data_IF_837437551013
#
_entry.id   IF_837437551013
#
_cell.length_a   1.000
_cell.length_b   1.000
_cell.length_c   1.000
_cell.angle_alpha   90.00
_cell.angle_beta   90.00
_cell.angle_gamma   90.00
#
_symmetry.space_group_name_H-M   'P 1'
#
loop_
_entity.id
_entity.type
_entity.pdbx_description
1 polymer ?
#
# COMPACT_ATOMS: atom_id res chain seq x y z
N UNK A 1 -16.27 -15.02 19.98
CA UNK A 1 -16.45 -13.58 20.01
C UNK A 1 -14.89 -13.43 20.37
N UNK A 2 -14.46 -11.91 19.70
CA UNK A 2 -13.15 -11.13 19.75
C UNK A 2 -13.41 -10.74 21.17
N UNK A 3 -12.26 -11.32 22.19
CA UNK A 3 -11.87 -10.91 23.39
C UNK A 3 -10.51 -9.71 23.40
N UNK A 4 -9.69 -9.97 22.33
CA UNK A 4 -8.96 -8.58 22.31
C UNK A 4 -8.68 -8.42 21.08
N UNK A 5 -8.26 -7.03 21.02
CA UNK A 5 -7.23 -6.15 19.60
C UNK A 5 -5.92 -6.14 19.85
N UNK A 6 -5.39 -7.24 19.12
CA UNK A 6 -3.81 -6.71 18.61
C UNK A 6 -3.06 -5.56 17.56
N UNK A 7 -2.63 -4.80 18.07
CA UNK A 7 -2.10 -3.38 16.69
C UNK A 7 -0.51 -3.51 16.92
N UNK A 8 -0.02 -3.54 15.87
CA UNK A 8 1.99 -3.56 16.11
C UNK A 8 1.88 -2.43 15.45
N UNK A 9 2.98 -1.45 16.21
CA UNK A 9 4.05 -0.19 15.33
C UNK A 9 5.03 -0.63 15.07
N UNK A 10 5.68 -0.88 14.04
CA UNK A 10 6.84 -1.23 13.62
C UNK A 10 7.27 0.08 13.05
N UNK A 11 8.88 0.31 13.51
CA UNK A 11 9.58 1.55 13.47
C UNK A 11 10.51 1.19 12.28
N UNK A 12 11.26 2.56 11.17
CA UNK A 12 12.60 2.09 10.92
C UNK A 12 13.80 1.75 10.90
N UNK A 13 14.39 0.66 10.69
CA UNK A 13 15.67 0.37 11.41
C UNK A 13 16.76 1.37 11.61
N UNK A 14 16.33 2.28 10.43
CA UNK A 14 17.45 3.62 10.02
C UNK A 14 17.22 4.33 11.49
N UNK A 15 16.28 4.49 12.07
CA UNK A 15 15.28 5.34 12.83
C UNK A 15 16.06 5.06 14.04
N UNK A 16 17.09 3.81 14.18
CA UNK A 16 17.72 3.42 15.39
C UNK A 16 19.42 4.31 15.46
N UNK A 17 19.50 3.97 14.03
CA UNK A 17 20.71 4.80 13.58
C UNK A 17 21.03 6.41 13.70
N UNK A 18 20.12 6.95 13.18
CA UNK A 18 19.67 8.23 12.67
C UNK A 18 19.51 8.88 13.27
N UNK A 19 18.08 8.44 14.20
CA UNK A 19 17.03 9.28 15.15
C UNK A 19 17.43 8.86 16.27
N UNK A 20 18.42 8.27 17.12
CA UNK A 20 18.19 7.53 18.20
C UNK A 20 17.02 7.01 18.86
N UNK A 21 16.40 5.97 17.82
CA UNK A 21 15.24 5.41 18.43
C UNK A 21 15.82 4.27 18.95
N UNK A 22 15.51 4.03 20.24
CA UNK A 22 15.82 3.00 21.59
C UNK A 22 14.00 2.10 21.62
N UNK A 23 14.27 1.36 22.49
CA UNK A 23 13.37 0.39 22.54
C UNK A 23 12.71 0.83 23.64
N UNK A 24 13.41 1.95 24.70
CA UNK A 24 12.74 3.09 25.63
C UNK A 24 11.98 4.00 25.08
N UNK A 25 12.32 4.33 24.40
CA UNK A 25 11.51 5.32 23.36
C UNK A 25 10.64 5.68 22.94
N UNK A 26 10.80 3.95 21.94
CA UNK A 26 9.30 3.41 21.39
C UNK A 26 8.64 2.75 22.41
N UNK A 27 8.89 2.21 23.37
CA UNK A 27 7.71 1.84 24.51
C UNK A 27 6.84 3.33 25.33
N UNK A 28 7.80 4.39 25.32
CA UNK A 28 7.05 5.64 26.04
C UNK A 28 6.46 5.95 24.98
N UNK A 29 6.49 6.40 23.50
CA UNK A 29 5.33 6.61 22.19
C UNK A 29 4.43 5.75 22.32
N UNK A 30 4.76 5.03 22.37
CA UNK A 30 3.72 4.02 22.25
C UNK A 30 2.31 3.57 23.63
N UNK A 31 3.14 3.94 24.33
CA UNK A 31 2.20 4.11 25.41
C UNK A 31 1.20 5.29 25.58
N UNK A 32 2.20 6.69 24.90
CA UNK A 32 1.24 8.08 24.52
C UNK A 32 0.68 7.25 23.56
N UNK A 33 0.56 6.60 22.34
CA UNK A 33 0.05 6.46 21.28
C UNK A 33 -1.59 5.65 21.84
N UNK A 34 -1.01 4.71 22.56
CA UNK A 34 -2.44 3.97 23.26
C UNK A 34 -3.24 4.37 24.12
N UNK A 35 -2.82 4.92 25.17
CA UNK A 35 -3.75 6.38 26.09
C UNK A 35 -4.72 6.96 25.37
N UNK A 36 -3.74 7.43 24.00
CA UNK A 36 -4.51 8.66 23.84
C UNK A 36 -5.49 7.81 22.20
N UNK A 37 -5.46 6.74 21.74
CA UNK A 37 -6.21 6.16 20.90
C UNK A 37 -7.38 4.80 21.86
N UNK A 38 -6.95 4.64 22.62
CA UNK A 38 -7.79 3.38 23.12
C UNK A 38 -8.56 3.50 25.07
N UNK A 39 -8.62 4.95 24.92
CA UNK A 39 -9.16 5.72 26.55
C UNK A 39 -10.10 4.70 26.85
N UNK A 40 -10.18 4.32 27.85
CA UNK A 40 -10.88 3.21 28.80
C UNK A 40 -11.20 2.04 28.46
N UNK A 41 -9.88 1.14 27.75
CA UNK A 41 -9.82 0.42 27.54
C UNK A 41 -8.18 -0.56 28.36
N UNK A 42 -8.44 -1.73 28.88
CA UNK A 42 -7.45 -2.10 29.07
C UNK A 42 -6.38 -2.57 28.13
N UNK A 43 -4.82 -1.77 28.51
CA UNK A 43 -4.12 -2.30 27.44
C UNK A 43 -2.99 -2.94 27.97
N UNK A 44 -2.08 -3.54 27.50
CA UNK A 44 -0.77 -4.07 27.37
C UNK A 44 -0.18 -3.38 26.16
N UNK A 45 0.81 -3.11 26.30
CA UNK A 45 1.91 -2.71 25.34
C UNK A 45 3.42 -3.02 25.92
N UNK A 46 3.93 -3.89 24.58
CA UNK A 46 5.39 -3.98 24.49
C UNK A 46 6.41 -4.25 23.85
N UNK A 47 7.49 -3.87 23.40
CA UNK A 47 8.33 -3.30 22.56
C UNK A 47 9.11 -4.63 22.93
N UNK A 48 9.62 -4.92 21.61
CA UNK A 48 10.55 -5.62 21.10
C UNK A 48 11.60 -5.14 20.48
N UNK A 49 13.12 -5.33 20.57
CA UNK A 49 13.86 -4.72 19.78
C UNK A 49 14.91 -5.80 18.88
N UNK A 50 14.56 -7.08 18.84
CA UNK A 50 15.22 -7.86 18.06
C UNK A 50 14.48 -8.12 16.90
N UNK A 51 13.12 -7.84 16.07
CA UNK A 51 12.60 -7.56 15.25
C UNK A 51 12.62 -9.52 14.51
N UNK A 52 12.13 -9.84 14.52
CA UNK A 52 11.63 -11.16 13.12
C UNK A 52 12.33 -11.15 12.47
N UNK A 53 13.27 -12.72 12.14
CA UNK A 53 13.66 -12.60 11.15
C UNK A 53 15.32 -11.95 11.08
N UNK A 54 16.00 -11.74 12.54
CA UNK A 54 16.94 -10.72 12.41
C UNK A 54 16.82 -9.09 11.39
N UNK A 55 15.71 -8.95 11.31
CA UNK A 55 15.36 -7.68 10.95
C UNK A 55 16.00 -5.95 11.58
N UNK A 56 16.31 -6.64 13.07
CA UNK A 56 16.48 -5.50 13.91
C UNK A 56 15.61 -4.03 13.71
N UNK A 57 14.43 -4.21 13.86
CA UNK A 57 13.21 -3.75 13.58
C UNK A 57 12.56 -3.53 15.05
N UNK A 58 12.71 -2.02 15.57
CA UNK A 58 12.17 -2.17 16.82
C UNK A 58 10.85 -2.05 16.80
N UNK A 59 9.28 -2.98 17.35
CA UNK A 59 8.18 -2.57 17.17
C UNK A 59 7.50 -3.43 18.64
N UNK A 60 6.38 -2.24 18.42
CA UNK A 60 5.13 -2.35 20.07
C UNK A 60 4.32 -2.99 19.19
N UNK A 61 3.96 -4.07 20.43
CA UNK A 61 2.48 -4.53 20.79
C UNK A 61 1.54 -4.05 21.00
N UNK A 62 0.65 -3.29 20.67
CA UNK A 62 -0.52 -3.49 22.10
C UNK A 62 -1.66 -4.06 22.15
N UNK A 63 -2.25 -4.34 22.65
CA UNK A 63 -2.86 -5.49 23.01
C UNK A 63 -4.09 -4.79 23.74
N UNK A 64 -5.34 -4.61 23.64
CA UNK A 64 -6.57 -4.50 24.42
C UNK A 64 -7.32 -5.33 24.58
N UNK A 65 -7.91 -5.27 25.83
CA UNK A 65 -8.91 -5.79 26.21
C UNK A 65 -10.69 -4.98 25.06
N UNK A 66 -11.29 -6.57 24.78
CA UNK A 66 -12.36 -5.95 23.34
C UNK A 66 -13.46 -4.75 23.68
N UNK A 67 -13.67 -5.11 25.31
CA UNK A 67 -14.62 -4.03 26.19
C UNK A 67 -13.85 -3.23 26.68
N UNK A 68 -14.51 -2.55 26.65
CA UNK A 68 -14.12 -0.78 27.47
C UNK A 68 -14.77 -0.74 28.76
N UNK A 69 -13.34 -0.50 29.19
CA UNK A 69 -13.73 -0.57 31.35
C UNK A 69 -14.45 0.52 31.85
N UNK A 70 -14.32 1.81 31.30
CA UNK A 70 -14.43 2.28 31.93
C UNK A 70 -15.17 3.92 30.94
N UNK A 71 -15.79 4.73 31.24
CA UNK A 71 -16.68 5.43 30.08
C UNK A 71 -15.65 6.60 30.01
N UNK A 72 -15.38 7.13 28.56
CA UNK A 72 -14.51 7.96 27.89
C UNK A 72 -15.41 9.49 27.58
N UNK A 73 -14.59 10.37 27.20
CA UNK A 73 -14.50 11.57 26.19
C UNK A 73 -15.63 10.95 25.14
N UNK A 74 -16.30 11.51 24.09
CA UNK A 74 -16.66 10.90 23.18
C UNK A 74 -15.57 11.36 22.02
N UNK A 75 -14.90 10.44 21.21
CA UNK A 75 -14.21 10.69 19.91
C UNK A 75 -14.58 10.82 18.71
N UNK A 76 -13.83 11.78 17.47
CA UNK A 76 -13.89 11.99 16.19
C UNK A 76 -14.30 10.66 15.27
N UNK A 77 -13.79 9.75 16.48
CA UNK A 77 -14.01 8.34 15.25
C UNK A 77 -14.45 7.59 15.55
N UNK A 78 -15.46 7.89 16.80
CA UNK A 78 -16.31 7.09 16.74
C UNK A 78 -17.95 6.92 16.42
N UNK A 79 -18.45 6.44 15.61
CA UNK A 79 -19.23 6.52 14.66
C UNK A 79 -20.68 5.92 15.23
N UNK A 80 -21.05 4.85 16.43
CA UNK A 80 -22.01 4.48 17.04
C UNK A 80 -22.67 5.16 18.17
N UNK A 81 -23.54 5.32 18.45
CA UNK A 81 -24.59 5.68 19.74
C UNK A 81 -23.29 4.39 21.03
N UNK A 82 -23.50 5.79 21.84
CA UNK A 82 -22.76 4.73 23.29
C UNK A 82 -21.13 4.30 22.95
N UNK A 83 -21.03 4.63 21.50
CA UNK A 83 -19.60 3.83 21.69
C UNK A 83 -18.53 4.49 22.72
N UNK A 84 -18.61 5.60 23.57
CA UNK A 84 -18.01 5.83 24.62
C UNK A 84 -17.93 5.11 26.09
N UNK A 85 -19.33 4.83 26.03
CA UNK A 85 -19.83 4.36 26.98
C UNK A 85 -18.80 2.45 27.50
N UNK A 86 -18.89 2.40 28.97
CA UNK A 86 -18.36 1.67 29.73
C UNK A 86 -18.82 0.35 29.41
N UNK A 87 -18.32 -1.15 29.14
CA UNK A 87 -19.12 -2.04 28.16
C UNK A 87 -19.27 -2.10 27.38
N UNK A 88 -18.48 -1.24 26.18
CA UNK A 88 -19.09 -0.98 24.66
C UNK A 88 -17.28 -1.90 24.24
N UNK A 89 -18.22 -2.84 23.24
CA UNK A 89 -17.03 -3.31 22.24
C UNK A 89 -16.02 -2.57 21.34
N UNK A 90 -14.82 -2.64 21.48
CA UNK A 90 -14.03 -1.91 20.71
C UNK A 90 -14.46 -2.22 19.15
N UNK A 91 -13.96 -1.39 18.34
CA UNK A 91 -14.71 -1.68 16.26
C UNK A 91 -13.68 -1.11 15.51
N UNK A 92 -12.99 -2.01 14.92
CA UNK A 92 -11.57 -1.69 14.39
C UNK A 92 -12.55 -0.90 12.78
N UNK A 93 -13.51 0.04 12.71
CA UNK A 93 -13.60 0.95 11.88
C UNK A 93 -12.94 1.36 10.97
N UNK A 94 -13.05 1.24 9.26
CA UNK A 94 -11.54 2.12 8.49
C UNK A 94 -11.90 3.88 9.19
N UNK A 95 -12.77 4.61 9.86
CA UNK A 95 -12.28 5.81 10.65
C UNK A 95 -11.95 5.95 11.39
N UNK A 96 -11.69 4.77 12.41
CA UNK A 96 -11.07 4.46 13.67
C UNK A 96 -9.43 4.19 13.04
N UNK A 97 -9.28 2.94 12.32
CA UNK A 97 -8.27 3.26 11.43
C UNK A 97 -6.99 4.22 10.89
N UNK A 98 -8.06 4.83 10.27
CA UNK A 98 -7.69 6.19 9.68
C UNK A 98 -6.97 7.30 10.50
N UNK A 99 -7.68 7.21 11.63
CA UNK A 99 -7.42 8.33 12.74
C UNK A 99 -6.25 7.82 13.55
N UNK A 100 -6.26 6.36 13.90
CA UNK A 100 -4.98 5.96 14.49
C UNK A 100 -3.65 6.02 13.65
N UNK A 101 -3.66 5.43 12.48
CA UNK A 101 -2.78 5.84 11.12
C UNK A 101 -2.30 7.14 11.51
N UNK A 102 -2.73 8.34 11.27
CA UNK A 102 -2.92 9.50 11.39
C UNK A 102 -2.00 10.22 12.67
N UNK A 103 -2.51 9.77 13.69
CA UNK A 103 -2.14 10.11 15.06
C UNK A 103 -0.47 9.26 15.15
N UNK A 104 -0.38 8.32 14.74
CA UNK A 104 1.26 7.66 14.50
C UNK A 104 1.91 8.31 13.89
N UNK A 105 2.01 8.63 12.33
CA UNK A 105 2.13 9.20 11.47
C UNK A 105 2.54 10.59 11.73
N UNK A 106 1.78 11.38 12.77
CA UNK A 106 1.85 13.19 13.44
C UNK A 106 3.32 12.82 14.30
N UNK A 107 2.75 11.81 15.13
CA UNK A 107 3.82 11.12 16.21
C UNK A 107 5.00 10.95 15.59
N UNK A 108 5.20 10.23 15.16
CA UNK A 108 6.81 9.62 14.45
C UNK A 108 6.95 11.17 13.88
N UNK A 109 6.90 11.83 12.64
CA UNK A 109 7.11 13.11 12.51
C UNK A 109 7.60 14.46 13.05
N UNK A 110 6.71 14.25 14.55
CA UNK A 110 7.34 15.12 15.86
C UNK A 110 8.97 14.34 16.35
N UNK A 111 8.79 13.20 16.43
CA UNK A 111 9.84 12.42 16.73
C UNK A 111 10.91 12.52 15.69
N UNK A 112 10.95 12.72 14.67
CA UNK A 112 11.75 12.97 13.15
C UNK A 112 11.92 11.77 12.69
N UNK A 113 10.95 11.00 12.97
CA UNK A 113 11.50 9.54 12.17
C UNK A 113 11.18 9.06 10.80
N UNK A 114 11.69 8.27 10.24
CA UNK A 114 11.24 7.78 8.64
C UNK A 114 9.82 7.52 8.91
N UNK A 115 9.27 8.08 7.69
CA UNK A 115 7.92 7.45 7.84
C UNK A 115 7.12 6.93 6.18
N UNK A 116 6.15 6.49 6.34
CA UNK A 116 5.82 5.70 4.84
C UNK A 116 3.87 6.58 5.11
N UNK A 117 3.38 7.20 3.89
CA UNK A 117 2.05 7.39 4.07
C UNK A 117 1.03 6.29 4.29
N UNK A 118 1.38 5.99 5.46
CA UNK A 118 -0.19 4.88 6.07
C UNK A 118 -1.25 4.90 5.56
N UNK A 119 -1.84 5.95 5.21
CA UNK A 119 -3.31 6.46 4.72
C UNK A 119 -3.24 5.77 2.68
N UNK A 120 -2.48 6.44 2.13
CA UNK A 120 -2.44 5.76 0.78
C UNK A 120 -2.00 4.12 0.66
N UNK A 121 -2.98 3.46 0.04
CA UNK A 121 -3.38 2.31 0.22
C UNK A 121 -2.33 1.53 -1.09
N UNK A 122 -1.30 0.66 -0.13
CA UNK A 122 0.00 0.05 -0.83
C UNK A 122 -0.55 -0.70 -2.19
N UNK A 123 0.73 0.16 -3.39
CA UNK A 123 0.95 -0.38 -5.01
C UNK A 123 0.27 -1.69 -5.11
N UNK A 124 1.15 -2.69 -4.30
CA UNK A 124 1.67 -4.11 -4.35
C UNK A 124 1.43 -4.49 -2.49
N UNK A 125 0.03 -5.10 -2.49
CA UNK A 125 -0.43 -5.50 -1.41
C UNK A 125 -0.26 -7.31 -1.01
N UNK A 126 0.72 -7.23 0.20
CA UNK A 126 0.78 -8.36 0.42
C UNK A 126 0.28 -8.37 2.25
N UNK A 127 -0.31 -9.29 2.13
CA UNK A 127 -1.03 -9.93 3.83
C UNK A 127 -0.25 -10.62 4.33
N UNK A 128 -0.35 -10.93 6.03
CA UNK A 128 0.56 -11.98 6.80
C UNK A 128 0.22 -13.10 6.41
N UNK A 129 -0.87 -13.56 6.33
CA UNK A 129 -1.60 -14.83 5.76
C UNK A 129 -0.45 -15.30 4.32
N UNK A 130 -0.91 -14.30 3.50
CA UNK A 130 0.23 -14.63 2.22
C UNK A 130 1.72 -14.69 2.25
N UNK A 131 2.06 -14.34 3.00
CA UNK A 131 3.48 -13.88 3.73
C UNK A 131 3.68 -15.35 4.51
N UNK A 132 2.82 -15.83 5.40
CA UNK A 132 3.04 -17.03 5.78
C UNK A 132 3.13 -18.27 4.82
N UNK A 133 1.88 -18.33 4.24
CA UNK A 133 1.82 -19.43 3.38
C UNK A 133 3.03 -19.73 2.27
N UNK A 134 3.45 -18.57 1.66
CA UNK A 134 4.35 -17.98 1.09
C UNK A 134 5.60 -19.01 1.56
N UNK A 135 6.31 -18.97 2.82
CA UNK A 135 7.00 -18.97 3.66
C UNK A 135 7.28 -20.78 3.78
N UNK A 136 5.53 -20.96 3.65
CA UNK A 136 5.37 -22.90 4.16
C UNK A 136 5.66 -23.05 2.90
N UNK A 137 4.97 -22.70 1.55
CA UNK A 137 5.12 -23.43 0.36
C UNK A 137 6.65 -23.42 0.14
N UNK A 138 7.42 -22.52 -0.13
CA UNK A 138 9.00 -22.62 -0.13
C UNK A 138 9.62 -23.61 0.66
N UNK A 139 9.50 -23.15 1.88
CA UNK A 139 9.90 -24.74 2.94
C UNK A 139 9.46 -25.84 1.91
N UNK A 140 8.52 -25.81 1.87
CA UNK A 140 7.95 -27.80 1.46
C UNK A 140 8.67 -28.00 0.20
N UNK A 141 8.21 -26.63 -1.02
CA UNK A 141 8.91 -26.66 -2.39
C UNK A 141 10.64 -27.36 -1.88
N UNK A 142 11.37 -26.26 -1.25
CA UNK A 142 12.85 -26.18 -1.34
C UNK A 142 13.19 -27.87 -0.43
N UNK A 143 12.13 -28.97 0.39
CA UNK A 143 12.56 -30.13 0.94
C UNK A 143 12.18 -31.28 -0.61
N UNK A 144 10.82 -30.79 -1.23
CA UNK A 144 11.00 -31.65 -2.66
C UNK A 144 11.95 -31.62 -3.57
N UNK A 145 12.54 -30.19 -4.06
CA UNK A 145 13.51 -30.09 -4.24
C UNK A 145 14.53 -30.99 -4.31
N UNK A 146 15.22 -30.78 -2.56
CA UNK A 146 16.54 -31.70 -1.93
C UNK A 146 16.45 -33.14 -2.60
N UNK A 147 15.11 -33.51 -2.49
CA UNK A 147 14.99 -35.16 -2.71
C UNK A 147 15.21 -35.15 -4.81
N UNK A 148 14.64 -34.10 -4.90
CA UNK A 148 14.87 -34.38 -6.67
C UNK A 148 16.27 -34.65 -7.23
N UNK A 149 17.11 -33.68 -6.14
CA UNK A 149 18.60 -33.42 -6.70
C UNK A 149 19.18 -34.83 -5.75
N UNK A 150 19.35 -35.13 -5.09
CA UNK A 150 19.50 -36.80 -4.04
C UNK A 150 19.07 -37.74 -5.25
N UNK A 151 18.19 -37.68 -5.98
CA UNK A 151 17.88 -38.34 -6.99
C UNK A 151 18.57 -38.45 -8.42
N UNK A 152 19.34 -37.54 -8.31
CA UNK A 152 20.76 -37.18 -9.55
C UNK A 152 19.61 -36.34 -10.78
N UNK A 153 18.68 -35.62 -10.25
CA UNK A 153 17.60 -34.67 -11.34
C UNK A 153 17.29 -33.15 -10.32
N UNK A 154 17.37 -32.44 -12.40
CA UNK A 154 17.29 -31.29 -11.77
C UNK A 154 15.93 -30.64 -11.53
N UNK A 155 15.69 -29.49 -10.02
CA UNK A 155 14.21 -29.23 -10.05
C UNK A 155 13.70 -28.15 -11.33
N UNK A 156 12.14 -28.43 -11.27
CA UNK A 156 11.80 -27.75 -12.38
C UNK A 156 11.49 -26.44 -12.24
N UNK A 157 11.19 -26.29 -10.37
CA UNK A 157 10.60 -24.99 -9.92
C UNK A 157 11.72 -24.76 -8.70
N UNK A 158 12.36 -23.62 -8.92
CA UNK A 158 12.69 -23.22 -7.05
C UNK A 158 11.88 -22.49 -6.14
N UNK A 159 11.27 -21.54 -6.77
CA UNK A 159 10.32 -20.23 -6.11
C UNK A 159 9.38 -21.08 -6.18
N UNK A 160 8.68 -20.94 -5.29
CA UNK A 160 7.09 -21.11 -4.69
C UNK A 160 6.33 -19.36 -4.74
N UNK A 161 5.60 -19.63 -5.81
CA UNK A 161 4.66 -18.31 -5.88
C UNK A 161 3.00 -18.56 -5.34
N UNK A 162 2.49 -17.57 -4.20
CA UNK A 162 1.57 -18.03 -3.89
C UNK A 162 0.78 -17.40 -5.23
N UNK A 163 -0.73 -17.52 -5.17
CA UNK A 163 -1.62 -17.53 -6.42
C UNK A 163 -2.10 -16.18 -6.84
N UNK A 164 -2.02 -15.25 -4.95
CA UNK A 164 -1.72 -13.44 -5.70
C UNK A 164 -0.32 -13.25 -6.43
N UNK A 165 0.77 -13.45 -5.97
CA UNK A 165 1.87 -13.50 -6.29
C UNK A 165 1.89 -13.40 -7.69
N UNK A 166 1.50 -14.93 -8.18
CA UNK A 166 1.21 -15.52 -9.63
C UNK A 166 0.28 -14.36 -10.42
N UNK A 167 -0.73 -13.90 -9.84
CA UNK A 167 -1.26 -12.81 -10.58
C UNK A 167 -1.11 -11.61 -10.87
N UNK A 168 0.00 -11.23 -9.69
CA UNK A 168 0.90 -9.84 -9.92
C UNK A 168 1.80 -10.07 -10.95
N UNK A 169 2.40 -10.64 -10.75
CA UNK A 169 3.47 -11.07 -11.61
C UNK A 169 3.18 -10.90 -13.59
N UNK A 170 2.11 -12.10 -13.43
CA UNK A 170 1.56 -11.82 -14.85
C UNK A 170 0.86 -10.75 -15.27
N UNK A 171 -0.21 -9.95 -14.66
CA UNK A 171 -0.18 -8.47 -15.01
C UNK A 171 0.82 -7.57 -15.01
N UNK A 172 1.75 -8.17 -14.13
CA UNK A 172 3.04 -6.86 -14.80
C UNK A 172 3.41 -7.24 -15.68
N UNK A 173 3.74 -8.62 -16.25
CA UNK A 173 4.68 -8.62 -17.20
C UNK A 173 3.65 -8.30 -18.69
N UNK A 174 2.31 -8.49 -18.48
CA UNK A 174 1.28 -8.47 -19.84
C UNK A 174 0.70 -6.91 -19.92
N UNK A 175 0.95 -6.12 -18.82
CA UNK A 175 0.79 -4.64 -18.89
C UNK A 175 1.67 -4.14 -19.53
N UNK A 176 3.18 -4.47 -18.91
CA UNK A 176 4.45 -3.77 -19.65
C UNK A 176 4.22 -3.93 -21.34
N UNK A 177 3.99 -5.25 -21.89
CA UNK A 177 4.23 -5.72 -22.86
C UNK A 177 2.62 -5.18 -24.17
N UNK A 178 1.97 -5.01 -23.25
CA UNK A 178 0.13 -4.48 -23.68
C UNK A 178 0.68 -2.68 -23.91
N UNK A 179 -0.51 -2.54 -24.99
CA UNK A 179 -0.41 -0.92 -25.28
C UNK A 179 -1.87 -0.66 -25.31
N UNK A 180 -2.97 -1.66 -25.07
CA UNK A 180 -4.29 -1.75 -25.18
C UNK A 180 -5.09 -2.55 -24.02
N UNK A 181 -6.39 -2.25 -23.50
CA UNK A 181 -6.38 -3.09 -22.12
C UNK A 181 -7.17 -4.50 -22.91
N UNK A 182 -7.83 -4.52 -24.02
CA UNK A 182 -8.01 -5.84 -25.17
C UNK A 182 -6.85 -6.20 -25.28
N UNK A 183 -5.66 -6.49 -25.97
CA UNK A 183 -4.36 -6.78 -25.85
C UNK A 183 -3.85 -7.23 -24.84
N UNK A 184 -4.21 -6.79 -23.34
CA UNK A 184 -3.62 -7.15 -22.05
C UNK A 184 -4.66 -8.31 -21.55
N UNK A 185 -5.60 -8.40 -22.09
CA UNK A 185 -6.48 -9.39 -21.61
C UNK A 185 -6.77 -10.72 -22.44
N UNK A 186 -6.22 -10.09 -23.66
CA UNK A 186 -5.87 -11.43 -24.44
C UNK A 186 -4.80 -11.93 -23.97
N UNK A 187 -3.97 -11.55 -23.83
CA UNK A 187 -2.15 -11.75 -23.19
C UNK A 187 -2.39 -12.82 -22.01
N UNK A 188 -3.04 -12.11 -21.28
CA UNK A 188 -3.53 -12.71 -19.65
C UNK A 188 -4.05 -13.95 -20.10
N UNK A 189 -4.84 -14.02 -20.81
CA UNK A 189 -5.59 -15.47 -21.10
C UNK A 189 -4.99 -16.53 -22.05
N UNK A 190 -4.09 -16.12 -23.38
CA UNK A 190 -3.37 -16.98 -24.17
C UNK A 190 -2.13 -17.35 -22.92
N UNK A 191 -1.56 -16.91 -22.24
CA UNK A 191 -0.17 -16.79 -21.88
C UNK A 191 -0.24 -17.11 -20.59
N UNK A 192 -1.05 -16.95 -19.51
CA UNK A 192 -1.32 -17.57 -17.68
C UNK A 192 -2.52 -18.28 -17.80
N UNK A 193 -3.76 -18.28 -18.75
CA UNK A 193 -4.94 -18.72 -18.88
C UNK A 193 -5.39 -17.88 -17.44
N UNK A 194 -5.61 -16.96 -17.15
CA UNK A 194 -5.64 -15.78 -16.18
C UNK A 194 -6.94 -14.93 -17.21
N UNK A 195 -7.95 -15.34 -16.66
CA UNK A 195 -9.32 -13.95 -17.08
C UNK A 195 -9.84 -13.26 -16.25
N UNK A 196 -10.11 -11.82 -16.66
CA UNK A 196 -10.43 -10.50 -16.17
C UNK A 196 -11.60 -9.88 -15.90
N UNK A 197 -12.40 -9.59 -15.35
CA UNK A 197 -13.59 -9.28 -15.61
C UNK A 197 -13.62 -8.12 -14.72
N UNK A 198 -14.16 -6.94 -15.35
CA UNK A 198 -14.80 -5.52 -14.70
C UNK A 198 -16.32 -5.97 -13.85
N UNK A 199 -16.45 -5.60 -12.95
CA UNK A 199 -17.56 -5.71 -11.77
C UNK A 199 -17.72 -4.62 -10.82
N UNK A 200 -18.70 -3.81 -10.59
CA UNK A 200 -18.86 -2.76 -10.00
C UNK A 200 -17.53 -1.21 -10.08
N UNK A 201 -17.04 -1.33 -10.93
CA UNK A 201 -15.86 -0.40 -11.85
C UNK A 201 -14.92 -0.70 -11.18
N UNK A 202 -14.64 -2.29 -11.01
CA UNK A 202 -13.48 -2.91 -10.50
C UNK A 202 -12.90 -4.13 -11.10
N UNK A 203 -11.61 -4.58 -11.35
CA UNK A 203 -11.07 -5.60 -12.26
C UNK A 203 -10.95 -6.61 -10.79
N UNK A 204 -11.64 -8.14 -11.44
CA UNK A 204 -11.10 -9.26 -10.56
C UNK A 204 -10.63 -9.94 -11.48
N UNK A 205 -9.52 -10.65 -11.19
CA UNK A 205 -8.93 -12.00 -11.97
C UNK A 205 -9.33 -13.06 -11.07
N UNK A 206 -9.26 -14.22 -12.13
CA UNK A 206 -9.30 -15.73 -11.83
C UNK A 206 -8.18 -15.84 -12.08
N UNK A 207 -7.59 -17.02 -11.06
CA UNK A 207 -6.30 -17.87 -11.26
C UNK A 207 -6.95 -18.87 -12.08
N UNK A 208 -5.94 -19.75 -12.40
CA UNK A 208 -6.46 -20.93 -13.46
C UNK A 208 -6.97 -22.05 -12.10
N UNK A 209 -6.25 -22.32 -11.42
CA UNK A 209 -6.32 -23.34 -10.15
C UNK A 209 -7.44 -22.98 -9.38
N UNK A 210 -8.35 -22.53 -9.71
CA UNK A 210 -8.96 -21.44 -8.66
C UNK A 210 -10.83 -21.08 -9.21
N UNK A 211 -11.87 -21.31 -8.37
CA UNK A 211 -12.74 -20.92 -8.29
C UNK A 211 -13.18 -19.54 -8.51
N UNK A 212 -13.04 -19.01 -7.34
CA UNK A 212 -12.81 -17.97 -6.67
C UNK A 212 -12.21 -16.70 -7.19
N UNK A 213 -12.60 -15.18 -8.03
CA UNK A 213 -11.95 -14.47 -8.54
C UNK A 213 -11.11 -13.57 -7.39
N UNK A 214 -10.31 -13.31 -8.09
CA UNK A 214 -9.38 -12.48 -6.67
C UNK A 214 -9.35 -10.78 -7.42
N UNK A 215 -9.70 -9.99 -5.97
CA UNK A 215 -10.38 -8.91 -6.74
C UNK A 215 -8.90 -7.07 -6.72
N UNK A 216 -8.79 -6.78 -7.64
CA UNK A 216 -7.78 -5.76 -7.28
C UNK A 216 -7.72 -5.46 -5.99
N UNK A 217 -8.05 -5.10 -5.26
CA UNK A 217 -7.67 -4.67 -3.33
C UNK A 217 -7.21 -5.60 -3.04
N UNK A 218 -7.42 -6.70 -3.47
CA UNK A 218 -6.63 -7.70 -2.35
C UNK A 218 -5.10 -8.14 -3.57
N UNK A 219 -4.85 -7.65 -4.43
CA UNK A 219 -3.43 -7.40 -4.81
C UNK A 219 -2.37 -6.02 -4.52
N UNK A 220 -3.09 -4.99 -4.73
CA UNK A 220 -2.68 -3.48 -4.51
C UNK A 220 -3.83 -2.86 -5.49
N UNK A 221 -3.45 -1.38 -5.07
CA UNK A 221 -3.41 -0.35 -6.73
C UNK A 221 -3.26 -0.13 -7.90
N UNK A 222 -1.54 -0.69 -7.98
CA UNK A 222 -1.32 -1.24 -9.36
C UNK A 222 -2.13 -1.88 -10.36
N UNK A 223 -2.91 -3.03 -9.82
CA UNK A 223 -3.10 -4.16 -10.52
C UNK A 223 -4.92 -3.84 -10.47
N UNK A 224 -5.22 -2.14 -10.25
CA UNK A 224 -6.48 -1.78 -10.50
C UNK A 224 -6.71 -1.12 -11.76
N UNK A 225 -7.95 -0.96 -11.80
CA UNK A 225 -8.88 -0.13 -13.25
C UNK A 225 -7.94 0.81 -13.56
N UNK A 226 -8.25 1.94 -12.74
CA UNK A 226 -7.53 3.36 -13.00
C UNK A 226 -5.96 2.69 -13.48
N UNK A 227 -5.31 2.41 -12.32
CA UNK A 227 -3.91 2.08 -12.68
C UNK A 227 -3.12 1.72 -14.01
N UNK A 228 -4.24 0.86 -14.26
CA UNK A 228 -3.70 0.04 -15.63
C UNK A 228 -4.14 0.92 -16.93
N UNK A 229 -5.42 1.43 -17.08
CA UNK A 229 -6.59 2.67 -17.48
C UNK A 229 -5.13 3.28 -17.61
N UNK A 230 -4.76 4.47 -17.03
CA UNK A 230 -3.30 5.20 -17.21
C UNK A 230 -2.20 4.49 -17.80
N UNK A 231 -1.63 3.22 -17.08
CA UNK A 231 -0.73 2.82 -17.72
C UNK A 231 -0.78 2.75 -19.05
N UNK A 232 -1.76 2.21 -20.01
CA UNK A 232 -2.38 2.28 -21.47
C UNK A 232 -2.31 3.63 -22.10
N UNK A 233 -3.05 4.38 -21.25
CA UNK A 233 -2.84 6.01 -22.18
C UNK A 233 -1.86 6.40 -22.11
N UNK A 234 -1.20 6.42 -21.05
CA UNK A 234 0.55 6.92 -21.62
C UNK A 234 0.93 6.20 -22.72
N UNK A 235 0.82 4.67 -22.95
CA UNK A 235 1.50 4.01 -24.30
C UNK A 235 0.77 4.61 -25.56
N UNK A 236 -0.33 4.92 -25.74
CA UNK A 236 -1.16 5.82 -26.76
C UNK A 236 -0.57 6.57 -27.14
N UNK A 237 0.10 6.65 -28.54
CA UNK A 237 0.92 7.77 -28.89
C UNK A 237 -0.54 9.15 -29.29
N UNK A 238 -1.29 8.82 -29.87
CA UNK A 238 -2.17 10.07 -29.53
C UNK A 238 -2.77 10.71 -28.85
N UNK A 239 -2.74 9.91 -27.26
CA UNK A 239 -3.05 10.29 -26.45
C UNK A 239 -2.28 11.74 -25.98
N UNK A 240 -1.21 11.04 -25.99
CA UNK A 240 0.08 11.95 -25.52
C UNK A 240 0.20 13.20 -26.50
N UNK A 241 -0.33 13.15 -28.00
CA UNK A 241 -0.28 13.96 -28.81
C UNK A 241 -1.56 15.04 -28.44
N UNK A 242 -2.49 14.56 -27.82
CA UNK A 242 -3.96 15.26 -27.63
C UNK A 242 -3.50 16.19 -26.39
N UNK A 243 -2.94 15.44 -25.35
CA UNK A 243 -2.43 16.35 -24.22
C UNK A 243 -1.37 17.48 -24.32
N UNK A 244 -0.27 17.10 -25.37
CA UNK A 244 0.78 17.69 -25.64
C UNK A 244 -0.14 18.96 -26.66
N UNK A 245 -0.63 19.12 -27.35
CA UNK A 245 -1.29 20.06 -27.92
C UNK A 245 -2.05 20.62 -26.94
N UNK A 246 -2.92 20.33 -26.56
CA UNK A 246 -3.85 21.17 -25.17
C UNK A 246 -3.05 22.28 -24.37
N UNK A 247 -1.93 21.35 -23.82
CA UNK A 247 -0.91 22.05 -23.00
C UNK A 247 -0.16 23.38 -23.74
N UNK A 248 0.21 22.91 -25.26
CA UNK A 248 0.95 23.82 -26.02
C UNK A 248 -0.11 25.24 -26.41
N UNK A 249 -1.74 24.92 -26.28
CA UNK A 249 -2.67 26.22 -26.68
C UNK A 249 -2.74 26.77 -24.94
N UNK A 250 -2.86 25.96 -24.18
CA UNK A 250 -2.82 26.46 -22.79
C UNK A 250 -1.94 27.79 -22.32
N UNK A 251 -0.34 27.50 -22.73
CA UNK A 251 0.77 28.27 -22.82
C UNK A 251 0.86 29.21 -23.80
N UNK A 252 0.50 28.64 -25.12
CA UNK A 252 0.27 30.05 -25.99
C UNK A 252 -0.84 31.33 -25.74
N UNK A 253 -1.48 30.76 -25.17
CA UNK A 253 -2.82 31.70 -24.41
C UNK A 253 -2.16 32.46 -23.46
N UNK A 254 -1.49 32.03 -22.27
CA UNK A 254 -1.00 32.91 -21.30
C UNK A 254 0.19 33.39 -22.12
N UNK A 255 0.94 33.32 -22.70
CA UNK A 255 2.16 33.92 -23.22
C UNK A 255 1.57 35.29 -23.80
N UNK A 256 0.53 35.06 -24.32
CA UNK A 256 -0.46 35.90 -25.92
C UNK A 256 -1.12 37.26 -24.77
N UNK A 257 -1.24 36.90 -23.68
CA UNK A 257 -2.24 37.81 -22.75
C UNK A 257 -1.17 38.50 -21.76
N UNK A 258 0.05 38.12 -21.59
CA UNK A 258 1.42 38.46 -21.35
C UNK A 258 2.44 39.76 -21.89
N UNK A 259 2.30 39.12 -23.60
CA UNK A 259 3.26 39.64 -24.10
C UNK A 259 2.38 41.24 -24.25
N UNK A 260 1.54 41.02 -23.98
CA UNK A 260 0.49 42.44 -24.29
C UNK A 260 0.82 43.49 -23.41
N UNK A 261 1.25 42.96 -21.76
CA UNK A 261 1.59 43.73 -20.79
C UNK A 261 3.26 43.95 -21.11
N UNK A 262 4.28 43.20 -21.27
CA UNK A 262 5.81 43.13 -21.24
C UNK A 262 6.34 41.86 -22.24
N UNK A 263 6.91 42.18 -23.56
CA UNK A 263 7.56 41.40 -24.30
C UNK A 263 8.81 40.98 -23.45
N UNK A 264 10.02 41.03 -22.64
CA UNK A 264 10.58 40.47 -22.58
C UNK A 264 9.84 39.98 -21.06
N UNK A 265 8.61 39.99 -19.94
CA UNK A 265 8.36 39.12 -19.15
C UNK A 265 7.50 37.47 -19.90
N UNK A 266 7.17 38.03 -20.94
CA UNK A 266 6.46 36.79 -22.01
C UNK A 266 7.48 36.08 -22.16
N UNK A 267 8.49 36.21 -22.76
CA UNK A 267 9.86 35.35 -23.06
C UNK A 267 10.14 34.93 -22.06
N UNK A 268 10.19 35.03 -20.68
CA UNK A 268 11.06 34.57 -19.46
C UNK A 268 9.98 32.96 -19.00
N UNK A 269 8.49 34.07 -19.14
CA UNK A 269 7.00 33.09 -18.46
C UNK A 269 7.30 31.88 -19.54
N UNK A 270 7.42 32.00 -21.00
CA UNK A 270 7.39 31.22 -21.78
C UNK A 270 8.53 29.86 -21.57
N UNK A 271 9.51 30.20 -21.47
CA UNK A 271 10.95 29.45 -20.74
C UNK A 271 10.55 28.73 -19.33
N UNK A 272 9.79 29.21 -18.34
CA UNK A 272 10.12 28.63 -16.96
C UNK A 272 8.85 27.80 -16.50
N UNK A 273 8.05 28.14 -17.49
CA UNK A 273 6.36 27.24 -18.05
C UNK A 273 6.46 25.84 -18.83
N UNK A 274 7.69 26.11 -20.14
CA UNK A 274 7.79 24.89 -20.79
C UNK A 274 8.97 23.97 -20.12
N UNK A 275 10.07 24.43 -18.73
CA UNK A 275 10.72 23.92 -18.09
C UNK A 275 9.87 23.12 -17.39
N UNK A 276 8.84 23.95 -16.86
CA UNK A 276 7.56 23.37 -15.71
C UNK A 276 6.76 21.72 -16.05
N UNK A 277 6.97 21.96 -17.27
CA UNK A 277 5.96 20.99 -17.77
C UNK A 277 6.93 19.99 -18.42
N UNK A 278 8.24 19.89 -18.91
CA UNK A 278 8.99 18.74 -19.06
C UNK A 278 9.36 18.37 -18.12
N UNK A 279 9.22 18.71 -16.53
CA UNK A 279 9.46 18.49 -15.42
C UNK A 279 8.21 17.43 -14.81
N UNK A 280 7.17 18.23 -15.36
CA UNK A 280 5.71 17.40 -15.16
C UNK A 280 5.81 15.85 -16.07
N UNK A 281 6.52 15.79 -17.20
CA UNK A 281 5.81 15.12 -18.20
C UNK A 281 7.11 13.74 -17.85
N UNK A 282 8.32 13.98 -17.12
CA UNK A 282 9.09 12.94 -16.98
C UNK A 282 8.46 12.11 -15.74
#
# INVERSE_FOLDING_TARGET
DIKSHHYIISYDPADVTENGLTGKRAQAISLELAKQMFPGYQALVVTHTDGHNESGNIHTHIVINSVRKTAVERQPYMDKPHEEAAGYKHRSTDKFMNAFKKTVMERCQQEGFHQIDLLVPAERKTTQKEYIAQKHGQQKLDEINQKIIEDGLKPTSTVFLTQKEYLRNAIDECASTSNSFDEFQSKLLEQFQISVIEHRGRYSYLHPDRQKRITERSLGTRYGKEHLKQTFLRKDPLAILYVRSHLRLVVNLQTNVKAMQSPAYAHRVKLSNLQQMANTII
#
